data_IF_883690007598
#
_entry.id   IF_883690007598
#
_cell.length_a   1.000
_cell.length_b   1.000
_cell.length_c   1.000
_cell.angle_alpha   90.00
_cell.angle_beta   90.00
_cell.angle_gamma   90.00
#
_symmetry.space_group_name_H-M   'P 1'
#
loop_
_entity.id
_entity.type
_entity.pdbx_description
1 polymer ?
#
# COMPACT_ATOMS: atom_id res chain seq x y z
N UNK A 1 41.15 27.11 -42.46
CA UNK A 1 40.10 27.73 -42.11
C UNK A 1 38.74 27.22 -42.02
N UNK A 2 38.49 26.65 -40.90
CA UNK A 2 37.40 27.07 -39.99
C UNK A 2 35.99 27.13 -40.79
N UNK A 3 35.75 25.49 -40.40
CA UNK A 3 34.06 25.17 -39.36
C UNK A 3 33.01 25.70 -40.31
N UNK A 4 32.69 24.18 -40.75
CA UNK A 4 31.16 24.05 -41.39
C UNK A 4 30.81 23.94 -39.77
N UNK A 5 29.35 24.70 -39.38
CA UNK A 5 28.92 24.37 -38.34
C UNK A 5 28.50 22.93 -38.23
N UNK A 6 28.55 22.50 -36.84
CA UNK A 6 28.25 20.89 -36.36
C UNK A 6 26.83 21.17 -36.38
N UNK A 7 25.77 20.57 -36.96
CA UNK A 7 24.50 20.56 -36.34
C UNK A 7 24.40 20.16 -34.90
N UNK A 8 22.92 20.78 -34.35
CA UNK A 8 22.91 21.15 -32.84
C UNK A 8 22.85 19.12 -32.23
N UNK A 9 24.02 19.05 -31.25
CA UNK A 9 23.64 18.12 -30.00
C UNK A 9 22.54 17.78 -30.05
N UNK A 10 22.07 15.80 -30.54
CA UNK A 10 20.76 15.67 -30.16
C UNK A 10 21.11 15.01 -28.69
N UNK A 11 20.52 16.49 -27.54
CA UNK A 11 20.46 16.24 -26.29
C UNK A 11 19.67 14.96 -25.82
N UNK A 12 20.08 14.30 -26.11
CA UNK A 12 20.12 12.35 -25.30
C UNK A 12 20.18 13.05 -24.24
N UNK A 13 19.32 13.84 -23.47
CA UNK A 13 19.02 13.40 -21.81
C UNK A 13 18.81 12.18 -21.47
N UNK A 14 19.24 11.58 -20.80
CA UNK A 14 19.38 10.24 -20.05
C UNK A 14 18.61 9.40 -20.30
N UNK A 15 19.71 8.07 -20.42
CA UNK A 15 19.51 7.15 -20.31
C UNK A 15 18.13 6.51 -19.51
N UNK A 16 17.34 6.40 -20.23
CA UNK A 16 16.24 5.46 -19.72
C UNK A 16 16.75 4.18 -20.44
N UNK A 17 17.12 3.70 -18.74
CA UNK A 17 17.63 1.83 -18.80
C UNK A 17 16.43 1.37 -18.24
N UNK A 18 15.56 0.73 -19.71
CA UNK A 18 15.00 -0.36 -19.18
C UNK A 18 14.66 -0.99 -17.46
N UNK A 19 13.97 -0.52 -16.75
CA UNK A 19 13.88 -1.81 -15.87
C UNK A 19 12.60 -2.58 -16.35
N UNK A 20 12.02 -3.83 -16.62
CA UNK A 20 11.45 -4.60 -17.12
C UNK A 20 10.31 -4.15 -15.90
N UNK A 21 9.02 -3.50 -15.91
CA UNK A 21 8.40 -3.53 -14.62
C UNK A 21 7.38 -4.58 -14.28
N UNK A 22 8.81 -5.19 -13.73
CA UNK A 22 8.13 -6.21 -12.38
C UNK A 22 7.90 -5.01 -11.36
N UNK A 23 5.93 -5.05 -11.70
CA UNK A 23 4.98 -4.72 -10.60
C UNK A 23 5.13 -5.38 -9.44
N UNK A 24 6.35 -5.40 -8.88
CA UNK A 24 6.52 -5.86 -7.43
C UNK A 24 5.51 -4.90 -6.81
N UNK A 25 4.20 -6.03 -5.73
CA UNK A 25 2.99 -5.45 -5.05
C UNK A 25 4.01 -4.65 -3.93
N UNK A 26 3.17 -3.48 -3.60
CA UNK A 26 3.19 -2.47 -2.39
C UNK A 26 2.22 -2.86 -1.60
N UNK A 27 2.33 -2.96 -0.12
CA UNK A 27 1.62 -3.12 0.99
C UNK A 27 2.25 -1.83 1.81
N UNK A 28 1.07 -1.05 2.70
CA UNK A 28 1.09 -0.26 3.46
C UNK A 28 0.72 -0.68 4.77
N UNK A 29 1.29 -0.65 5.69
CA UNK A 29 0.90 -1.17 6.96
C UNK A 29 0.69 -0.01 7.52
N UNK A 30 0.03 -0.06 8.61
CA UNK A 30 -0.48 1.15 9.52
C UNK A 30 -0.83 0.39 11.13
N UNK A 31 -0.27 0.81 11.86
CA UNK A 31 -0.66 0.36 13.75
C UNK A 31 0.01 -0.78 13.94
N UNK A 32 1.00 -1.23 13.16
CA UNK A 32 1.91 -2.45 13.24
C UNK A 32 3.05 -1.86 14.21
N UNK A 33 3.45 -2.40 15.60
CA UNK A 33 4.37 -2.38 16.34
C UNK A 33 5.35 -3.13 15.86
N UNK A 34 6.98 -2.70 15.90
CA UNK A 34 7.83 -3.23 16.16
C UNK A 34 8.36 -4.17 16.86
N UNK A 35 8.24 -4.02 18.40
CA UNK A 35 7.97 -4.86 19.14
C UNK A 35 7.29 -6.53 19.32
N UNK A 36 6.50 -6.53 18.57
CA UNK A 36 5.03 -7.60 17.86
C UNK A 36 6.17 -8.89 17.21
N UNK A 37 6.18 -10.00 17.38
CA UNK A 37 6.73 -10.91 16.97
C UNK A 37 6.17 -11.18 15.73
N UNK A 38 4.63 -11.32 15.43
CA UNK A 38 4.14 -11.54 14.54
C UNK A 38 4.33 -10.44 13.55
N UNK A 39 4.42 -9.18 13.66
CA UNK A 39 4.79 -8.28 12.48
C UNK A 39 6.50 -8.66 12.32
N UNK A 40 6.78 -9.25 12.75
CA UNK A 40 8.36 -9.50 12.20
C UNK A 40 8.15 -10.60 11.16
N UNK A 41 7.10 -12.02 11.77
CA UNK A 41 6.44 -12.76 10.63
C UNK A 41 6.12 -12.62 9.86
N UNK A 42 5.23 -11.04 9.86
CA UNK A 42 4.42 -10.75 8.48
C UNK A 42 5.07 -9.91 7.52
N UNK A 43 6.40 -9.28 8.33
CA UNK A 43 7.60 -8.95 7.14
C UNK A 43 8.53 -9.61 6.54
N UNK A 44 8.52 -11.20 7.40
CA UNK A 44 9.14 -12.17 6.25
C UNK A 44 8.56 -13.03 5.41
N UNK A 45 6.85 -12.53 5.66
CA UNK A 45 5.82 -13.48 4.98
C UNK A 45 6.19 -12.34 3.44
N UNK A 46 5.96 -10.98 3.57
CA UNK A 46 5.78 -10.18 2.60
C UNK A 46 7.65 -10.29 2.03
N UNK A 47 8.41 -10.20 2.50
CA UNK A 47 10.12 -10.45 2.08
C UNK A 47 10.07 -11.60 1.39
N UNK A 48 9.33 -12.82 1.68
CA UNK A 48 9.30 -14.46 0.76
C UNK A 48 8.60 -13.85 -0.70
N UNK A 49 7.80 -13.54 -0.25
CA UNK A 49 6.73 -13.17 -1.55
C UNK A 49 7.44 -11.59 -2.76
N UNK A 50 8.59 -11.23 -2.56
CA UNK A 50 9.41 -10.04 -2.82
C UNK A 50 8.37 -8.89 -2.93
N UNK A 51 7.42 -8.82 -1.77
CA UNK A 51 6.69 -7.81 -1.96
C UNK A 51 6.93 -6.56 -1.34
N UNK A 52 6.85 -5.00 -1.65
CA UNK A 52 7.30 -3.90 -0.92
C UNK A 52 6.76 -3.38 0.08
N UNK A 53 7.14 -3.47 1.50
CA UNK A 53 6.18 -2.79 3.01
C UNK A 53 6.91 -1.52 2.59
N UNK A 54 5.20 -0.83 2.99
CA UNK A 54 5.88 0.71 3.89
C UNK A 54 5.10 0.76 4.67
N UNK A 55 5.75 1.24 5.88
CA UNK A 55 4.95 1.30 6.78
C UNK A 55 3.92 2.98 6.85
N UNK A 56 2.81 3.16 7.55
CA UNK A 56 2.30 4.64 7.00
C UNK A 56 1.70 5.26 8.78
N UNK A 57 2.52 6.43 8.65
CA UNK A 57 1.94 7.14 10.23
C UNK A 57 0.64 7.83 10.18
N UNK A 58 0.48 8.07 11.33
CA UNK A 58 -0.68 8.45 11.57
C UNK A 58 -1.01 9.75 11.16
N UNK A 59 -0.05 10.50 11.11
CA UNK A 59 0.71 12.23 10.20
C UNK A 59 0.43 11.67 9.14
N UNK A 60 -0.05 10.96 8.10
CA UNK A 60 0.46 10.34 6.68
C UNK A 60 -1.27 9.53 6.69
N UNK A 61 -2.17 9.23 7.57
CA UNK A 61 -3.29 8.81 7.16
C UNK A 61 -4.29 9.73 6.42
N UNK A 62 -4.41 11.32 6.68
CA UNK A 62 -5.34 12.04 6.03
C UNK A 62 -4.80 12.01 4.30
N UNK A 63 -3.46 11.57 4.27
CA UNK A 63 -3.26 11.79 2.58
C UNK A 63 -3.97 10.49 1.62
N UNK A 64 -4.18 10.66 0.53
CA UNK A 64 -4.84 9.49 -0.60
C UNK A 64 -3.85 8.90 -0.47
N UNK A 65 -4.20 7.29 -1.00
CA UNK A 65 -3.92 6.13 -0.89
C UNK A 65 -2.62 6.41 -2.01
N UNK A 66 -3.64 6.81 -3.41
CA UNK A 66 -2.31 7.28 -4.69
C UNK A 66 -1.17 7.78 -4.49
N UNK A 67 -1.40 9.13 -3.52
CA UNK A 67 -0.23 9.91 -2.76
C UNK A 67 0.82 9.12 -2.39
N UNK A 68 0.38 8.33 -1.38
CA UNK A 68 0.92 7.37 0.01
C UNK A 68 2.03 6.44 -1.53
N UNK A 69 1.17 5.88 -2.25
CA UNK A 69 1.85 5.00 -3.28
C UNK A 69 2.63 5.93 -4.20
N UNK A 70 2.66 6.81 -4.13
CA UNK A 70 3.66 7.50 -5.02
C UNK A 70 3.30 7.82 -6.97
N UNK A 71 1.69 7.42 -6.91
CA UNK A 71 1.08 7.25 -8.20
C UNK A 71 1.48 8.01 -8.98
N UNK A 72 1.70 8.15 -10.44
CA UNK A 72 1.77 9.23 -11.23
C UNK A 72 0.25 9.72 -11.02
N UNK A 73 -0.29 11.20 -11.50
CA UNK A 73 -1.40 11.87 -11.08
C UNK A 73 -1.74 12.28 -9.59
N UNK A 74 -1.23 11.17 -8.44
CA UNK A 74 -1.28 11.65 -7.24
C UNK A 74 -0.31 12.51 -6.47
N UNK A 75 -0.30 13.49 -6.21
CA UNK A 75 0.64 14.43 -5.42
C UNK A 75 0.35 14.46 -3.78
N UNK A 76 1.09 14.10 -2.51
CA UNK A 76 0.69 14.56 -0.97
C UNK A 76 0.72 15.70 -0.90
N UNK A 77 -1.36 15.98 -0.45
CA UNK A 77 -1.67 17.17 -0.26
C UNK A 77 -1.45 18.09 1.03
N UNK A 78 -0.69 18.87 0.88
CA UNK A 78 0.00 19.49 2.09
C UNK A 78 -0.76 20.22 3.11
N UNK A 79 -1.96 20.01 2.23
CA UNK A 79 -3.40 20.83 3.09
C UNK A 79 -4.50 19.71 2.97
N UNK A 80 -3.74 18.34 3.56
CA UNK A 80 -4.87 17.57 3.46
C UNK A 80 -5.36 17.66 5.15
N UNK A 81 -6.79 17.79 5.12
CA UNK A 81 -7.77 17.91 6.24
C UNK A 81 -7.65 17.01 7.59
N UNK A 82 -7.44 17.18 8.75
CA UNK A 82 -6.62 16.84 9.87
C UNK A 82 -8.03 16.06 10.01
N UNK A 83 -7.67 14.33 9.22
CA UNK A 83 -8.69 13.30 9.52
C UNK A 83 -8.01 12.86 10.77
N UNK A 84 -9.30 11.74 11.69
CA UNK A 84 -9.19 10.84 12.27
C UNK A 84 -8.25 9.43 12.03
N UNK A 85 -7.18 9.86 12.68
CA UNK A 85 -6.42 8.60 12.10
C UNK A 85 -6.81 7.12 12.89
N UNK A 86 -7.22 6.20 11.78
CA UNK A 86 -7.41 4.61 12.55
C UNK A 86 -6.52 4.41 13.46
N UNK A 87 -7.56 4.00 14.59
CA UNK A 87 -6.74 3.14 15.59
C UNK A 87 -6.87 1.82 15.51
N UNK A 88 -7.18 0.79 14.88
CA UNK A 88 -7.22 -0.42 14.23
C UNK A 88 -6.22 -0.10 13.59
N UNK A 89 -5.56 -1.71 13.17
CA UNK A 89 -4.45 -1.94 12.46
C UNK A 89 -4.83 -1.94 11.32
N UNK A 90 -4.11 -1.25 10.22
CA UNK A 90 -4.75 -1.61 8.49
C UNK A 90 -3.72 -2.07 7.74
N UNK A 91 -3.94 -2.86 6.41
CA UNK A 91 -3.24 -3.44 6.02
C UNK A 91 -3.43 -3.08 4.68
N UNK A 92 -2.98 -2.73 3.83
CA UNK A 92 -3.67 -2.31 2.44
C UNK A 92 -2.67 -2.62 1.67
N UNK A 93 -3.34 -3.17 0.30
CA UNK A 93 -2.80 -4.05 -1.09
C UNK A 93 -2.83 -3.67 -2.24
N UNK A 94 -1.33 -2.93 -2.70
CA UNK A 94 -1.37 -2.31 -3.83
C UNK A 94 -0.94 -3.04 -5.15
N UNK A 95 -1.06 -3.14 -6.42
CA UNK A 95 -0.32 -4.02 -7.25
C UNK A 95 -0.17 -5.40 -7.10
N UNK A 96 -0.96 -5.94 -6.22
CA UNK A 96 -0.96 -7.61 -6.55
C UNK A 96 -1.45 -8.41 -7.28
N UNK A 97 -1.12 -9.38 -7.62
CA UNK A 97 -1.62 -10.41 -8.88
C UNK A 97 -2.51 -11.19 -7.57
N UNK A 98 -3.80 -11.47 -8.10
CA UNK A 98 -4.74 -11.80 -7.28
C UNK A 98 -3.93 -13.73 -6.75
N UNK A 99 -3.53 -14.39 -7.34
CA UNK A 99 -3.01 -15.53 -6.93
C UNK A 99 -1.99 -15.16 -5.64
N UNK A 100 -0.75 -13.93 -5.84
CA UNK A 100 -0.09 -13.53 -4.34
C UNK A 100 -0.70 -13.30 -3.16
N UNK A 101 -2.12 -12.66 -3.93
CA UNK A 101 -2.75 -11.85 -2.79
C UNK A 101 -3.79 -12.79 -2.08
N UNK A 102 -4.08 -13.79 -2.89
CA UNK A 102 -4.71 -14.84 -2.18
C UNK A 102 -3.66 -15.65 -1.01
N UNK A 103 -2.53 -15.55 -1.75
CA UNK A 103 -1.64 -16.48 -0.99
C UNK A 103 -1.18 -15.93 0.04
N UNK A 104 -1.10 -14.33 0.14
CA UNK A 104 -0.87 -13.97 1.56
C UNK A 104 -1.71 -13.75 2.29
N UNK A 105 -3.20 -13.45 2.39
CA UNK A 105 -4.14 -13.50 3.10
C UNK A 105 -4.52 -14.83 3.38
N UNK A 106 -4.44 -16.01 2.77
CA UNK A 106 -4.28 -17.27 3.63
C UNK A 106 -3.31 -17.67 4.78
N UNK A 107 -1.91 -17.09 4.24
CA UNK A 107 -1.30 -17.30 5.18
C UNK A 107 -1.03 -16.10 6.42
N UNK A 108 -2.02 -15.17 5.88
CA UNK A 108 -2.25 -13.99 7.53
C UNK A 108 -3.16 -14.99 8.27
N UNK A 109 -4.14 -15.27 7.78
CA UNK A 109 -5.12 -16.36 8.43
C UNK A 109 -4.20 -17.24 9.28
N UNK A 110 -3.89 -18.52 8.34
CA UNK A 110 -3.26 -20.27 8.96
C UNK A 110 -2.14 -19.20 10.27
N UNK A 111 -1.65 -17.94 9.71
CA UNK A 111 -0.76 -17.98 11.26
C UNK A 111 -0.89 -16.95 11.87
N UNK A 112 -2.60 -16.72 11.89
CA UNK A 112 -3.34 -15.41 12.78
C UNK A 112 -2.27 -14.10 12.98
N UNK A 113 -2.03 -13.78 12.07
CA UNK A 113 -0.94 -12.07 11.87
C UNK A 113 -1.83 -11.27 11.61
N UNK A 114 -2.25 -10.31 12.93
CA UNK A 114 -2.81 -9.65 12.96
C UNK A 114 -4.04 -9.38 12.43
N UNK A 115 -5.16 -10.78 13.27
CA UNK A 115 -6.44 -11.01 13.03
C UNK A 115 -7.52 -9.52 12.89
N UNK A 116 -7.20 -9.08 13.68
CA UNK A 116 -7.96 -7.86 14.13
C UNK A 116 -7.28 -6.61 12.95
N UNK A 117 -6.73 -6.48 12.12
CA UNK A 117 -6.61 -6.00 11.21
C UNK A 117 -7.15 -5.32 10.29
N UNK A 118 -7.26 -4.71 9.83
CA UNK A 118 -8.40 -4.21 8.21
C UNK A 118 -7.76 -4.52 7.52
N UNK A 119 -8.43 -5.21 6.29
CA UNK A 119 -7.02 -5.96 5.10
C UNK A 119 -8.14 -4.57 4.09
N UNK A 120 -7.25 -4.72 2.96
CA UNK A 120 -7.51 -3.24 1.98
C UNK A 120 -6.88 -4.27 0.60
N UNK A 121 -7.82 -4.20 -0.55
CA UNK A 121 -7.27 -4.25 -2.02
C UNK A 121 -7.34 -2.26 -2.62
N UNK A 122 -6.16 -2.04 -2.94
CA UNK A 122 -6.29 -0.81 -3.36
C UNK A 122 -6.91 -0.83 -5.09
N UNK A 123 -7.97 -0.64 -5.10
CA UNK A 123 -8.75 -0.50 -6.66
C UNK A 123 -8.42 0.61 -7.18
N UNK A 124 -9.34 0.70 -8.27
CA UNK A 124 -9.16 2.35 -9.22
C UNK A 124 -9.85 3.11 -8.35
N UNK A 125 -11.32 2.38 -7.86
CA UNK A 125 -11.78 3.27 -7.13
C UNK A 125 -11.39 3.91 -5.72
N UNK A 126 -10.54 2.98 -4.76
CA UNK A 126 -9.83 3.55 -3.52
C UNK A 126 -8.94 3.72 -3.76
N UNK A 127 -7.99 4.20 -4.88
CA UNK A 127 -6.91 4.86 -5.01
C UNK A 127 -6.88 6.91 -4.74
N UNK A 128 -8.32 6.66 -4.97
CA UNK A 128 -8.23 8.38 -5.02
C UNK A 128 -8.91 8.53 -2.87
N UNK A 129 -8.90 7.47 -2.61
CA UNK A 129 -9.71 7.85 -1.48
C UNK A 129 -8.23 8.00 -0.57
N UNK A 130 -8.57 8.71 0.51
CA UNK A 130 -7.80 9.12 1.58
C UNK A 130 -7.48 7.52 2.68
N UNK A 131 -6.39 7.39 3.42
CA UNK A 131 -6.42 6.25 4.02
C UNK A 131 -7.26 5.81 5.36
N UNK A 132 -7.58 6.99 6.00
CA UNK A 132 -8.38 7.22 6.90
C UNK A 132 -9.62 6.64 6.16
N UNK A 133 -9.88 7.40 4.83
CA UNK A 133 -11.28 7.01 4.87
C UNK A 133 -11.61 5.56 4.69
N UNK A 134 -10.79 5.20 4.00
CA UNK A 134 -10.50 3.62 3.36
C UNK A 134 -10.42 2.97 4.64
N UNK A 135 -10.03 3.24 5.27
CA UNK A 135 -10.08 2.49 7.01
C UNK A 135 -11.06 2.76 7.69
N UNK A 136 -11.47 3.63 7.71
CA UNK A 136 -13.18 3.75 8.35
C UNK A 136 -14.12 3.22 7.42
N UNK A 137 -14.75 2.89 6.40
CA UNK A 137 -15.58 2.01 5.76
C UNK A 137 -15.00 0.68 5.87
N UNK A 138 -13.78 0.15 5.84
CA UNK A 138 -13.14 -1.11 6.41
C UNK A 138 -13.73 -1.78 7.60
N UNK A 139 -13.43 -0.36 7.93
CA UNK A 139 -13.97 -0.77 9.77
C UNK A 139 -15.56 -1.20 10.21
N UNK A 140 -16.29 -0.38 9.72
CA UNK A 140 -17.33 -0.45 9.56
C UNK A 140 -18.25 -1.58 8.67
N UNK A 141 -17.46 -2.20 7.85
CA UNK A 141 -17.64 -3.71 6.91
C UNK A 141 -17.48 -4.83 7.97
N UNK A 142 -16.33 -4.24 8.82
CA UNK A 142 -15.69 -5.59 9.48
C UNK A 142 -16.67 -5.52 10.89
N UNK A 143 -17.03 -4.62 11.48
CA UNK A 143 -18.18 -4.24 12.57
C UNK A 143 -19.56 -5.56 12.11
N UNK A 144 -19.89 -4.78 11.19
CA UNK A 144 -21.29 -5.51 10.32
C UNK A 144 -21.16 -7.10 9.98
N UNK A 145 -19.74 -7.45 9.60
CA UNK A 145 -19.75 -8.99 9.70
C UNK A 145 -19.34 -9.66 10.92
N UNK A 146 -19.09 -8.81 11.41
CA UNK A 146 -18.20 -9.58 12.93
C UNK A 146 -19.39 -9.66 14.18
N UNK A 147 -20.38 -8.78 13.66
CA UNK A 147 -21.95 -8.96 14.46
C UNK A 147 -23.08 -9.71 13.82
N UNK A 148 -22.53 -9.79 12.90
CA UNK A 148 -23.21 -11.00 11.94
C UNK A 148 -22.40 -12.53 11.86
N UNK A 149 -21.20 -13.00 12.42
CA UNK A 149 -20.34 -14.14 12.13
C UNK A 149 -20.36 -14.95 13.99
N UNK A 150 -21.12 -15.10 15.04
CA UNK A 150 -20.95 -15.17 16.03
C UNK A 150 -22.37 -16.35 16.09
N UNK A 151 -22.57 -17.03 14.48
CA UNK A 151 -23.53 -17.86 14.28
C UNK A 151 -23.19 -18.53 13.35
N UNK A 152 -22.39 -19.89 14.03
CA UNK A 152 -21.52 -21.45 12.58
C UNK A 152 -20.53 -21.63 12.44
N UNK A 153 -19.69 -21.88 13.07
CA UNK A 153 -18.92 -23.11 13.68
C UNK A 153 -17.94 -23.50 14.12
#
# INVERSE_FOLDING_TARGET
>A
MRNAPQPPILSYKGRETMKARIQTGVVLLYGFDDQNPKTETLFKLFRSQRVSVRTIQPQEANQSIGALLSLPNFKLAADAAPVEPPTEKVIVFYAFADAVLDHVLTALRDEALAPDALKAVVTAHNRSWSFAKLANELRGEKQSFAEQGVEEA
#
